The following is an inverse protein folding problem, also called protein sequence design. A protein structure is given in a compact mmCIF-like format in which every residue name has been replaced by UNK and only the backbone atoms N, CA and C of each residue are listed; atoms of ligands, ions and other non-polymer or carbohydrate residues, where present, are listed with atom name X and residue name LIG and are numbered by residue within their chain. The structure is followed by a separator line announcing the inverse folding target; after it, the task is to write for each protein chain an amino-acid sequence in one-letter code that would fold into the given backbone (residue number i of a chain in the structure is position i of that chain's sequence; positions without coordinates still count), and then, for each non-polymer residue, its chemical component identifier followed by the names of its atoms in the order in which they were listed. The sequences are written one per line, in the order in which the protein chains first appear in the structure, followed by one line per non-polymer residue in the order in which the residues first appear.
data_IF_403731150671
#
_entry.id   IF_403731150671
#
_cell.length_a   1.000
_cell.length_b   1.000
_cell.length_c   1.000
_cell.angle_alpha   90.00
_cell.angle_beta   90.00
_cell.angle_gamma   90.00
#
_symmetry.space_group_name_H-M   'P 1'
#
loop_
_entity.id
_entity.type
_entity.pdbx_description
1 polymer ?
#
# COMPACT_ATOMS: atom_id res chain seq x y z
N UNK A 1 21.41 -10.97 20.84
CA UNK A 1 19.62 -11.12 20.36
C UNK A 1 19.63 -9.57 19.48
N UNK A 2 18.85 -9.49 18.57
CA UNK A 2 18.29 -8.04 18.05
C UNK A 2 16.65 -7.76 18.53
N UNK A 3 17.09 -6.34 18.40
CA UNK A 3 15.86 -6.35 19.20
C UNK A 3 14.52 -5.79 17.99
N UNK A 4 13.51 -5.90 18.58
CA UNK A 4 12.51 -5.76 17.20
C UNK A 4 11.57 -4.62 18.05
N UNK A 5 10.97 -3.98 17.16
CA UNK A 5 9.51 -2.78 17.22
C UNK A 5 8.54 -3.27 16.73
N UNK A 6 7.26 -3.04 17.32
CA UNK A 6 5.95 -2.84 16.97
C UNK A 6 5.67 -2.15 16.00
N UNK A 7 4.97 -2.83 14.84
CA UNK A 7 5.13 -1.69 13.59
C UNK A 7 3.23 -2.33 13.09
N UNK A 8 2.88 -1.30 12.09
CA UNK A 8 1.92 -2.05 11.06
C UNK A 8 2.57 -1.33 9.65
N UNK A 9 1.96 -2.92 8.81
CA UNK A 9 2.28 -2.66 7.45
C UNK A 9 1.11 -2.56 6.76
N UNK A 10 0.93 -1.56 5.83
CA UNK A 10 0.14 -1.32 5.30
C UNK A 10 0.37 -1.64 3.37
N UNK A 11 -0.77 -2.46 2.96
CA UNK A 11 -0.33 -3.19 1.54
C UNK A 11 -1.67 -2.91 0.49
N UNK A 12 -1.67 -1.84 -0.58
CA UNK A 12 -2.43 -1.55 -1.34
C UNK A 12 -2.31 -1.87 -2.68
N UNK A 13 -3.16 -2.94 -3.17
CA UNK A 13 -3.05 -3.42 -4.20
C UNK A 13 -4.22 -2.63 -5.20
N UNK A 14 -3.76 -1.67 -6.50
CA UNK A 14 -3.70 -0.36 -6.73
C UNK A 14 -3.40 -0.36 -8.41
N UNK A 15 -4.46 0.36 -9.29
CA UNK A 15 -4.46 0.38 -10.49
C UNK A 15 -3.09 1.80 -10.41
N UNK A 16 -2.05 1.54 -11.47
CA UNK A 16 -0.84 2.25 -11.64
C UNK A 16 -1.30 3.91 -11.28
N UNK A 17 -2.09 4.18 -12.22
CA UNK A 17 -2.47 5.87 -12.13
C UNK A 17 -2.89 6.32 -11.46
N UNK A 18 -3.39 5.33 -10.09
CA UNK A 18 -3.73 5.95 -8.72
C UNK A 18 -2.67 6.37 -7.75
N UNK A 19 -1.32 5.34 -8.28
CA UNK A 19 -0.30 5.90 -7.29
C UNK A 19 -0.21 7.32 -6.65
N UNK A 20 -0.03 8.55 -7.46
CA UNK A 20 -0.12 9.62 -7.19
C UNK A 20 -1.01 10.03 -5.60
N UNK A 21 -2.37 9.71 -6.02
CA UNK A 21 -2.99 9.78 -4.94
C UNK A 21 -2.91 8.81 -3.63
N UNK A 22 -2.49 7.66 -3.65
CA UNK A 22 -1.95 7.15 -2.75
C UNK A 22 -0.73 7.12 -1.97
N UNK A 23 0.41 7.99 -2.49
CA UNK A 23 1.50 8.24 -1.99
C UNK A 23 0.96 9.99 -1.32
N UNK A 24 0.29 10.73 -2.03
CA UNK A 24 -0.57 11.56 -1.52
C UNK A 24 -0.65 11.75 -0.30
N UNK A 25 -1.46 10.70 0.12
CA UNK A 25 -2.27 10.10 1.80
C UNK A 25 -1.02 10.05 2.30
N UNK A 26 -0.33 9.12 1.81
CA UNK A 26 0.99 8.45 2.61
C UNK A 26 1.60 9.87 3.18
N UNK A 27 1.73 10.42 2.74
CA UNK A 27 2.81 11.90 3.11
C UNK A 27 1.91 12.51 3.93
N UNK A 28 0.91 12.99 3.66
CA UNK A 28 0.03 13.46 4.52
C UNK A 28 -0.38 12.72 5.82
N UNK A 29 0.02 11.52 5.62
CA UNK A 29 -0.12 10.71 7.28
C UNK A 29 0.87 11.19 8.11
N UNK A 30 2.24 11.63 6.97
CA UNK A 30 3.24 11.43 7.86
C UNK A 30 4.03 9.92 7.78
N UNK A 31 3.40 9.46 6.91
CA UNK A 31 4.10 8.06 6.20
C UNK A 31 5.70 8.44 5.70
N UNK A 32 7.21 8.70 5.95
CA UNK A 32 8.17 9.31 5.57
C UNK A 32 8.95 8.09 4.08
N UNK A 33 8.05 6.69 4.34
CA UNK A 33 8.84 5.54 3.10
C UNK A 33 7.88 4.51 3.00
N UNK A 34 8.45 4.16 1.60
CA UNK A 34 7.00 3.37 1.38
C UNK A 34 8.35 2.39 0.04
N UNK A 35 7.66 1.10 -0.24
CA UNK A 35 7.89 0.65 -1.50
C UNK A 35 6.43 0.29 -2.71
N UNK A 36 7.12 0.51 -3.59
CA UNK A 36 6.00 0.18 -4.62
C UNK A 36 6.37 -1.15 -5.53
N UNK A 37 5.71 -2.21 -5.92
CA UNK A 37 6.28 -3.01 -6.44
C UNK A 37 5.09 -3.45 -7.64
N UNK A 38 5.73 -4.09 -8.77
CA UNK A 38 4.78 -4.50 -9.82
C UNK A 38 4.17 -5.61 -9.91
N UNK A 39 2.95 -5.76 -9.91
CA UNK A 39 2.07 -6.96 -9.93
C UNK A 39 1.88 -7.38 -11.40
N UNK A 40 2.42 -8.85 -11.32
CA UNK A 40 2.67 -9.31 -12.47
C UNK A 40 1.25 -9.63 -13.43
N UNK A 41 0.55 -10.64 -12.47
CA UNK A 41 -0.89 -10.63 -12.68
C UNK A 41 -2.08 -11.14 -11.60
N UNK A 42 -3.23 -11.30 -11.83
CA UNK A 42 -4.22 -11.83 -10.66
C UNK A 42 -5.37 -12.31 -11.37
N UNK A 43 -6.14 -12.46 -10.19
CA UNK A 43 -7.50 -12.84 -10.81
C UNK A 43 -8.48 -12.28 -9.21
N UNK A 44 -9.26 -11.57 -9.50
CA UNK A 44 -10.01 -10.76 -8.54
C UNK A 44 -11.46 -10.55 -9.04
N UNK A 45 -12.44 -10.25 -8.31
CA UNK A 45 -13.93 -10.17 -8.18
C UNK A 45 -14.17 -9.93 -9.83
N UNK A 46 -13.25 -8.60 -10.45
CA UNK A 46 -13.33 -8.30 -11.61
C UNK A 46 -12.77 -8.68 -12.81
N UNK A 47 -12.35 -10.13 -12.65
CA UNK A 47 -11.73 -10.72 -13.13
C UNK A 47 -9.98 -11.09 -13.30
N UNK A 48 -9.83 -11.81 -14.56
CA UNK A 48 -7.86 -11.81 -14.10
C UNK A 48 -7.37 -10.48 -15.24
N UNK A 49 -6.29 -10.11 -14.82
CA UNK A 49 -5.56 -9.02 -15.31
C UNK A 49 -4.14 -9.47 -15.36
N UNK A 50 -3.35 -8.70 -15.98
CA UNK A 50 -2.06 -9.11 -16.12
C UNK A 50 -1.60 -7.46 -16.76
N UNK A 51 0.28 -7.51 -16.40
CA UNK A 51 1.11 -6.28 -16.55
C UNK A 51 1.58 -6.30 -18.11
N UNK A 52 1.08 -7.81 -18.89
CA UNK A 52 1.39 -7.42 -20.55
C UNK A 52 0.64 -6.24 -21.36
N UNK A 53 -0.08 -5.89 -20.49
CA UNK A 53 -1.13 -5.02 -20.77
C UNK A 53 -0.62 -3.69 -21.97
N UNK A 54 -0.81 -3.50 -23.19
CA UNK A 54 -0.19 -2.43 -23.82
C UNK A 54 0.19 -1.66 -23.82
N UNK A 55 -1.31 -0.72 -23.08
CA UNK A 55 -1.37 0.93 -22.71
C UNK A 55 -1.05 0.85 -21.03
N UNK A 56 -0.90 -0.24 -20.46
CA UNK A 56 0.02 0.47 -19.00
C UNK A 56 -1.46 0.84 -18.27
N UNK A 57 -2.55 1.10 -18.32
CA UNK A 57 -3.16 1.59 -17.61
C UNK A 57 -3.94 0.56 -16.86
N UNK A 58 -3.83 -0.51 -16.97
CA UNK A 58 -4.86 -1.63 -16.25
C UNK A 58 -3.59 -2.13 -15.72
N UNK A 59 -2.00 -1.58 -15.52
CA UNK A 59 -1.40 -2.47 -14.76
C UNK A 59 -1.61 -1.65 -13.46
N UNK A 60 -1.34 -3.10 -12.24
CA UNK A 60 -1.67 -2.96 -11.03
C UNK A 60 -0.19 -3.08 -10.25
N UNK A 61 -0.28 -2.23 -9.37
CA UNK A 61 1.42 -2.29 -8.30
C UNK A 61 0.63 -1.99 -6.99
N UNK A 62 1.83 -2.89 -6.07
CA UNK A 62 1.71 -2.77 -4.44
C UNK A 62 2.28 -1.78 -3.89
N UNK A 63 1.38 -1.33 -3.21
CA UNK A 63 2.24 -0.14 -2.41
C UNK A 63 2.03 -0.71 -1.10
N UNK A 64 3.70 -0.80 -0.55
CA UNK A 64 3.67 -1.22 0.66
C UNK A 64 4.39 0.07 1.48
N UNK A 65 3.70 -0.04 2.87
CA UNK A 65 5.10 0.67 4.26
C UNK A 65 4.99 0.04 5.50
N UNK A 66 5.52 0.11 6.02
CA UNK A 66 5.70 -0.12 6.98
C UNK A 66 5.69 1.54 8.17
N UNK A 67 5.16 1.31 9.19
CA UNK A 67 5.03 2.52 9.69
C UNK A 67 4.25 2.42 11.41
N UNK A 68 4.34 3.24 12.14
CA UNK A 68 3.60 3.32 13.69
C UNK A 68 2.18 2.86 13.36
N UNK A 69 1.68 2.56 14.63
CA UNK A 69 0.27 1.94 14.68
C UNK A 69 -0.80 3.50 14.16
N UNK A 70 -0.50 4.41 14.84
CA UNK A 70 -0.90 5.76 14.68
C UNK A 70 -1.13 6.25 13.41
N UNK A 71 0.35 6.34 12.27
CA UNK A 71 0.64 6.97 10.59
C UNK A 71 -0.66 6.41 10.12
N UNK A 72 -0.44 5.11 10.28
CA UNK A 72 -1.27 3.66 9.72
C UNK A 72 -2.74 3.85 9.83
N UNK A 73 -2.89 4.34 11.11
CA UNK A 73 -4.78 4.49 11.27
C UNK A 73 -5.05 5.97 10.57
N UNK A 74 -4.21 7.07 10.35
CA UNK A 74 -4.27 8.02 10.00
C UNK A 74 -4.23 7.79 8.01
N UNK A 75 -3.63 6.99 7.60
CA UNK A 75 -3.44 6.64 5.93
C UNK A 75 -4.15 5.80 5.97
N UNK A 76 -4.95 5.09 6.37
CA UNK A 76 -5.85 4.02 6.46
C UNK A 76 -7.68 5.03 6.15
N UNK A 77 -7.47 5.75 6.59
CA UNK A 77 -8.59 6.96 7.05
C UNK A 77 -8.64 7.48 5.80
N UNK A 78 -7.50 8.27 5.31
CA UNK A 78 -7.24 9.08 4.47
C UNK A 78 -7.31 8.08 2.55
N UNK A 79 -7.33 7.00 3.07
CA UNK A 79 -7.45 6.44 1.53
C UNK A 79 -8.41 5.87 1.50
N UNK A 80 -9.64 5.81 2.84
CA UNK A 80 -10.75 5.25 2.11
C UNK A 80 -11.69 5.36 1.26
N UNK A 81 -11.57 6.91 1.03
CA UNK A 81 -12.60 7.29 0.15
C UNK A 81 -12.15 6.44 -1.29
N UNK A 82 -10.88 6.65 -1.63
CA UNK A 82 -10.47 5.70 -2.59
C UNK A 82 -10.63 4.71 -2.96
N UNK A 83 -10.36 3.76 -1.72
CA UNK A 83 -10.90 2.19 -1.51
C UNK A 83 -12.58 2.06 -1.84
N UNK A 84 -13.09 2.92 -1.49
CA UNK A 84 -14.45 2.55 -1.92
C UNK A 84 -14.74 2.97 -3.19
N UNK A 85 -14.36 4.09 -3.71
CA UNK A 85 -14.47 4.67 -5.20
C UNK A 85 -14.10 4.00 -6.39
N UNK A 86 -12.67 2.59 -6.22
CA UNK A 86 -12.35 2.02 -6.83
C UNK A 86 -11.87 0.74 -6.57
N UNK A 87 -12.75 0.45 -5.35
CA UNK A 87 -13.04 -1.11 -5.28
C UNK A 87 -11.18 -1.82 -4.93
N UNK A 88 -10.97 -0.62 -4.04
CA UNK A 88 -9.19 -1.76 -4.39
C UNK A 88 -9.16 -2.34 -2.79
N UNK A 89 -7.66 -2.92 -2.89
CA UNK A 89 -7.48 -4.12 -2.30
C UNK A 89 -6.36 -3.30 -0.81
N UNK A 90 -6.99 -3.21 0.28
CA UNK A 90 -6.01 -2.98 1.50
C UNK A 90 -5.94 -3.96 2.25
N UNK A 91 -4.68 -4.15 3.15
CA UNK A 91 -4.55 -4.92 4.11
C UNK A 91 -3.35 -4.40 4.94
N UNK A 92 -3.74 -4.40 6.40
CA UNK A 92 -3.45 -4.15 7.53
C UNK A 92 -3.30 -5.19 8.47
N UNK A 93 -1.43 -5.01 8.56
CA UNK A 93 -0.93 -6.23 9.25
C UNK A 93 -0.11 -5.60 10.93
N UNK A 94 -0.23 -6.33 11.80
CA UNK A 94 0.84 -6.18 12.81
C UNK A 94 2.43 -7.57 12.17
N UNK A 95 3.02 -6.08 12.43
CA UNK A 95 4.77 -6.56 12.04
C UNK A 95 5.58 -5.96 13.39
N UNK A 96 6.64 -7.28 12.79
CA UNK A 96 7.75 -6.70 14.16
C UNK A 96 8.98 -6.28 12.97
N UNK A 97 9.87 -5.19 13.37
CA UNK A 97 10.68 -4.52 12.42
C UNK A 97 12.01 -4.77 13.38
N UNK A 98 12.90 -5.61 12.81
CA UNK A 98 14.39 -5.43 12.99
C UNK A 98 14.82 -4.23 13.09
N UNK A 99 15.54 -3.17 14.40
CA UNK A 99 16.29 -2.25 14.11
C UNK A 99 15.09 -0.74 13.96
N UNK A 100 13.74 -1.38 14.54
CA UNK A 100 13.10 -0.37 14.02
C UNK A 100 13.07 0.94 14.00
N UNK A 101 13.97 1.77 14.92
CA UNK A 101 14.31 3.06 15.16
C UNK A 101 13.94 4.28 13.82
N UNK A 102 14.31 2.77 12.71
CA UNK A 102 13.85 3.71 11.16
C UNK A 102 13.24 4.23 10.79
N UNK A 103 11.82 3.32 11.59
CA UNK A 103 10.37 3.25 10.79
C UNK A 103 9.39 3.92 11.63
#
# INVERSE_FOLDING_TARGET
MTDTVARRKIEVLVDAPLIPRVTAAATAAGVSGWTILPALSGSGRNGRWSDDQVTGVESKVLFMTVTSAEKAAILIEKLSPVLESHGLLLISSAVDVVRGGKF
#
